data_IF_897078463258
#
_entry.id   IF_897078463258
#
_cell.length_a   1.000
_cell.length_b   1.000
_cell.length_c   1.000
_cell.angle_alpha   90.00
_cell.angle_beta   90.00
_cell.angle_gamma   90.00
#
_symmetry.space_group_name_H-M   'P 1'
#
loop_
_entity.id
_entity.type
_entity.pdbx_description
1 polymer ?
#
# COMPACT_ATOMS: atom_id res chain seq x y z
N UNK A 1 21.77 39.79 45.85
CA UNK A 1 21.82 38.65 44.50
C UNK A 1 22.06 39.57 42.87
N UNK A 2 23.30 39.45 43.10
CA UNK A 2 23.49 40.08 41.76
C UNK A 2 24.97 39.99 41.49
N UNK A 3 25.50 40.34 40.40
CA UNK A 3 26.92 39.66 39.66
C UNK A 3 26.99 38.79 39.07
N UNK A 4 26.84 37.42 39.80
CA UNK A 4 27.26 35.98 38.79
C UNK A 4 26.63 35.97 38.14
N UNK A 5 24.72 35.79 38.27
CA UNK A 5 24.13 35.28 37.42
C UNK A 5 24.67 36.30 35.66
N UNK A 6 24.99 37.22 35.74
CA UNK A 6 24.74 38.26 34.61
C UNK A 6 26.24 37.71 34.08
N UNK A 7 27.47 37.44 34.61
CA UNK A 7 28.73 36.86 33.82
C UNK A 7 28.45 35.39 33.53
N UNK A 8 27.35 34.77 34.19
CA UNK A 8 27.07 33.22 33.63
C UNK A 8 26.19 33.50 31.87
N UNK A 9 25.51 34.53 31.93
CA UNK A 9 24.67 35.45 30.39
C UNK A 9 25.28 35.97 29.87
N UNK A 10 27.01 36.88 30.03
CA UNK A 10 27.65 37.29 28.84
C UNK A 10 28.68 35.94 28.72
N UNK A 11 29.44 35.15 29.45
CA UNK A 11 29.74 33.79 28.14
C UNK A 11 29.35 33.03 27.52
N UNK A 12 27.46 32.59 27.38
CA UNK A 12 26.57 32.35 26.25
C UNK A 12 26.86 33.15 25.39
N UNK A 13 27.02 34.23 25.40
CA UNK A 13 26.78 34.95 23.70
C UNK A 13 27.73 35.17 23.40
N UNK A 14 28.87 34.74 23.38
CA UNK A 14 30.84 34.81 22.77
C UNK A 14 30.50 33.45 21.78
N UNK A 15 29.19 32.58 21.41
CA UNK A 15 29.27 31.46 20.96
C UNK A 15 28.76 31.83 19.52
N UNK A 16 29.14 32.99 19.08
CA UNK A 16 28.85 33.45 17.28
C UNK A 16 29.63 32.11 16.28
N UNK A 17 28.89 31.52 15.92
CA UNK A 17 29.97 30.59 14.63
C UNK A 17 31.03 31.20 14.75
N UNK A 18 32.05 30.45 14.32
CA UNK A 18 33.44 30.88 14.12
C UNK A 18 33.35 30.25 12.42
N UNK A 19 33.20 30.82 11.56
CA UNK A 19 32.95 30.75 10.56
C UNK A 19 34.97 30.11 10.00
N UNK A 20 35.54 28.71 9.84
CA UNK A 20 36.45 28.46 10.12
C UNK A 20 37.42 28.53 8.76
N UNK A 21 38.66 29.13 8.92
CA UNK A 21 39.42 29.28 7.56
C UNK A 21 40.45 28.60 7.63
N UNK A 22 40.83 27.53 7.04
CA UNK A 22 41.58 26.26 6.52
C UNK A 22 43.63 27.33 5.68
N UNK A 23 43.37 28.26 5.39
CA UNK A 23 44.69 29.11 5.79
C UNK A 23 45.08 30.12 6.95
N UNK A 24 44.13 29.87 7.78
CA UNK A 24 44.74 30.15 9.30
C UNK A 24 46.45 30.35 9.11
N UNK A 25 46.69 28.78 9.13
CA UNK A 25 48.04 28.38 9.37
C UNK A 25 49.24 29.40 8.53
N UNK A 26 48.92 29.38 7.56
CA UNK A 26 49.78 30.08 6.71
C UNK A 26 49.09 32.18 6.55
N UNK A 27 48.55 31.96 7.61
CA UNK A 27 48.14 34.03 7.68
C UNK A 27 47.29 34.63 6.98
N UNK A 28 46.55 34.00 5.72
CA UNK A 28 45.86 34.27 4.53
C UNK A 28 44.05 34.25 5.56
N UNK A 29 43.64 35.22 4.93
CA UNK A 29 42.15 35.25 5.05
C UNK A 29 41.47 34.89 4.17
N UNK A 30 40.59 34.33 3.57
CA UNK A 30 39.81 34.04 2.27
C UNK A 30 38.04 33.53 2.90
N UNK A 31 37.31 34.37 2.01
CA UNK A 31 35.72 33.91 2.31
C UNK A 31 35.65 32.22 1.54
N UNK A 32 35.17 31.58 2.20
CA UNK A 32 34.72 30.09 2.37
C UNK A 32 34.00 30.17 1.93
N UNK A 33 33.99 29.19 0.47
CA UNK A 33 32.46 29.01 -0.16
C UNK A 33 32.64 27.74 -0.06
N UNK A 34 31.12 27.10 0.82
CA UNK A 34 30.82 25.74 1.28
C UNK A 34 29.38 24.98 -0.07
N UNK A 35 29.74 23.63 -0.03
CA UNK A 35 28.69 23.39 -1.31
C UNK A 35 27.57 23.40 -0.81
N UNK A 36 27.24 23.92 0.62
CA UNK A 36 25.77 24.15 0.51
C UNK A 36 25.70 25.10 1.75
N UNK A 37 26.52 26.25 1.25
CA UNK A 37 26.63 27.50 1.90
C UNK A 37 26.15 27.76 3.24
N UNK A 38 26.68 26.66 4.14
CA UNK A 38 26.54 26.36 5.57
C UNK A 38 25.03 25.91 6.30
N UNK A 39 24.67 25.06 5.26
CA UNK A 39 23.52 24.24 5.14
C UNK A 39 23.66 22.85 6.06
N UNK A 40 24.65 22.34 5.47
CA UNK A 40 24.98 21.08 6.15
C UNK A 40 26.60 21.27 6.61
N UNK A 41 27.27 20.64 7.84
CA UNK A 41 28.27 20.53 8.21
C UNK A 41 29.11 19.98 7.61
N UNK A 42 30.25 20.65 6.83
CA UNK A 42 30.87 20.54 5.88
C UNK A 42 32.68 19.87 6.10
N UNK A 43 32.58 20.50 7.27
CA UNK A 43 34.47 19.82 7.90
C UNK A 43 34.17 18.76 8.58
N UNK A 44 34.63 17.45 8.67
CA UNK A 44 34.06 16.33 9.47
C UNK A 44 35.51 15.77 10.27
N UNK A 45 36.53 16.38 10.22
CA UNK A 45 38.34 15.56 10.36
C UNK A 45 38.72 16.91 12.00
N UNK A 46 38.14 16.82 12.90
CA UNK A 46 38.58 18.11 14.17
C UNK A 46 38.71 17.53 15.41
N UNK A 47 38.47 16.23 15.42
CA UNK A 47 39.01 15.33 16.72
C UNK A 47 40.22 14.46 16.82
N UNK A 48 40.99 14.43 17.20
CA UNK A 48 41.83 13.75 17.45
C UNK A 48 41.40 12.12 17.56
N UNK A 49 40.68 11.91 18.28
CA UNK A 49 39.86 10.28 17.99
C UNK A 49 38.89 10.12 17.88
N UNK A 50 38.82 9.41 17.10
CA UNK A 50 37.70 8.91 15.77
C UNK A 50 37.25 8.00 16.21
N UNK A 51 35.81 7.45 15.85
CA UNK A 51 35.47 6.42 16.15
C UNK A 51 35.64 5.35 15.42
N UNK A 52 35.96 4.07 15.51
CA UNK A 52 35.92 3.28 14.35
C UNK A 52 35.19 1.72 14.55
N UNK A 53 34.12 1.63 14.17
CA UNK A 53 33.52 0.45 15.02
C UNK A 53 33.77 0.34 16.49
N UNK A 54 33.69 -0.69 17.58
CA UNK A 54 33.83 -0.63 18.73
C UNK A 54 35.07 -0.20 19.43
N UNK A 55 35.87 0.70 18.49
CA UNK A 55 37.27 1.63 19.22
C UNK A 55 36.94 2.99 19.02
N UNK A 56 37.59 3.41 20.17
CA UNK A 56 38.05 4.79 19.75
C UNK A 56 39.76 5.06 19.32
N UNK A 57 40.20 5.55 18.42
CA UNK A 57 41.42 5.59 17.89
C UNK A 57 42.01 7.19 17.71
N UNK A 58 42.84 7.19 18.08
CA UNK A 58 43.86 8.00 18.03
C UNK A 58 44.16 8.33 16.53
N UNK A 59 43.78 9.13 16.08
CA UNK A 59 44.45 8.97 14.46
C UNK A 59 45.41 9.47 14.07
N UNK A 60 45.92 10.42 14.92
CA UNK A 60 47.62 10.98 14.97
C UNK A 60 48.79 10.16 15.33
N UNK A 61 47.93 9.37 16.36
CA UNK A 61 49.31 8.24 17.01
C UNK A 61 49.05 6.89 16.70
N UNK A 62 48.05 6.57 16.08
CA UNK A 62 47.31 5.20 15.55
C UNK A 62 47.32 4.54 16.51
N UNK A 63 47.21 4.44 18.14
CA UNK A 63 46.87 3.92 19.04
C UNK A 63 45.46 3.78 19.57
N UNK A 64 44.79 2.45 20.11
CA UNK A 64 43.28 2.33 20.49
C UNK A 64 42.98 3.45 21.57
N UNK A 65 42.53 4.32 22.12
CA UNK A 65 42.54 4.88 22.94
C UNK A 65 41.28 4.07 24.00
N UNK A 66 40.61 3.67 23.60
CA UNK A 66 39.04 2.95 24.07
C UNK A 66 38.54 2.07 23.08
N UNK A 67 38.26 0.41 24.05
CA UNK A 67 37.41 -0.33 23.32
C UNK A 67 35.94 -0.08 24.20
N UNK A 68 34.92 0.37 23.37
CA UNK A 68 33.50 0.24 24.10
C UNK A 68 32.85 -0.91 24.28
N UNK A 69 32.54 -0.77 25.32
CA UNK A 69 31.61 -2.29 25.75
C UNK A 69 30.20 -2.61 25.64
N UNK A 70 29.80 -3.97 24.68
CA UNK A 70 28.68 -3.85 23.81
C UNK A 70 27.46 -3.53 24.82
N UNK A 71 27.32 -3.52 26.31
CA UNK A 71 26.13 -3.37 26.93
C UNK A 71 25.77 -1.72 26.76
N UNK A 72 26.35 -0.86 26.95
CA UNK A 72 25.93 0.56 26.91
C UNK A 72 25.93 1.78 26.00
N UNK A 73 26.72 1.27 25.44
CA UNK A 73 27.11 2.48 24.44
C UNK A 73 26.47 1.75 22.45
N UNK A 74 25.80 1.00 21.97
CA UNK A 74 25.29 0.28 21.39
C UNK A 74 24.37 0.65 20.80
N UNK A 75 23.58 1.33 21.73
CA UNK A 75 21.56 1.50 21.31
C UNK A 75 21.71 3.33 21.02
N UNK A 76 22.66 3.38 20.40
CA UNK A 76 22.09 4.05 18.50
C UNK A 76 22.96 3.14 17.76
N UNK A 77 21.88 2.00 17.05
CA UNK A 77 22.16 1.58 16.41
C UNK A 77 22.62 2.09 14.83
N UNK A 78 23.96 1.36 13.97
CA UNK A 78 24.29 2.03 13.27
C UNK A 78 23.42 2.33 12.44
N UNK A 79 22.77 3.67 11.71
CA UNK A 79 22.17 3.99 10.80
C UNK A 79 22.67 3.50 9.60
N UNK A 80 22.40 2.76 8.86
CA UNK A 80 23.33 1.97 7.74
C UNK A 80 23.36 3.41 6.42
N UNK A 81 22.68 4.63 6.53
CA UNK A 81 22.40 5.60 6.20
C UNK A 81 23.91 5.87 6.15
N UNK A 82 25.19 5.76 7.20
CA UNK A 82 26.42 6.07 7.21
C UNK A 82 27.55 5.09 6.42
N UNK A 83 27.02 3.87 6.29
CA UNK A 83 27.99 2.91 5.94
C UNK A 83 27.72 2.15 4.53
N UNK A 84 26.72 3.20 3.91
CA UNK A 84 26.14 2.05 2.53
C UNK A 84 26.19 0.57 2.19
N UNK A 85 25.97 -0.06 3.51
CA UNK A 85 26.35 -1.51 3.57
C UNK A 85 25.09 -2.25 3.98
N UNK A 86 24.67 -3.63 3.92
CA UNK A 86 23.29 -3.94 5.04
C UNK A 86 24.39 -4.57 6.02
N UNK A 87 23.67 -4.85 6.59
CA UNK A 87 24.15 -5.23 8.43
C UNK A 87 23.54 -6.79 8.76
N UNK A 88 22.95 -7.14 7.48
CA UNK A 88 22.80 -8.56 6.78
C UNK A 88 23.11 -9.11 6.13
N UNK A 89 24.14 -10.87 6.25
CA UNK A 89 24.32 -11.32 5.19
C UNK A 89 23.23 -11.23 3.87
N UNK A 90 23.29 -10.73 2.59
CA UNK A 90 22.18 -11.10 1.50
C UNK A 90 22.44 -12.49 1.41
N UNK A 91 21.15 -12.59 1.06
CA UNK A 91 20.47 -14.52 1.58
C UNK A 91 20.91 -15.09 -0.58
N UNK A 92 21.36 -14.36 -1.33
CA UNK A 92 21.87 -14.62 -2.84
C UNK A 92 23.16 -14.95 -2.39
N UNK A 93 24.06 -14.21 -1.76
CA UNK A 93 25.45 -14.24 -1.49
C UNK A 93 26.03 -15.57 -2.06
N UNK A 94 25.04 -17.12 -2.48
CA UNK A 94 26.07 -18.17 -2.70
C UNK A 94 25.85 -18.21 -4.59
N UNK A 95 24.98 -17.47 -5.03
CA UNK A 95 25.01 -17.27 -6.24
C UNK A 95 25.81 -15.88 -7.07
N UNK A 96 26.43 -14.75 -5.99
CA UNK A 96 27.31 -14.30 -6.41
C UNK A 96 28.38 -13.80 -5.78
N UNK A 97 29.24 -15.18 -5.83
CA UNK A 97 30.62 -15.51 -5.46
C UNK A 97 31.23 -14.17 -5.67
N UNK A 98 31.50 -13.02 -6.51
CA UNK A 98 32.10 -12.15 -6.46
C UNK A 98 31.83 -10.91 -6.04
N UNK A 99 30.83 -10.82 -5.62
CA UNK A 99 29.86 -9.61 -4.54
C UNK A 99 30.55 -10.20 -3.06
N UNK A 100 30.04 -9.15 -2.44
CA UNK A 100 30.04 -8.83 -0.86
C UNK A 100 28.54 -9.59 -0.24
N UNK A 101 28.90 -10.12 0.62
CA UNK A 101 27.55 -10.09 1.39
C UNK A 101 26.73 -9.34 1.55
N UNK A 102 27.50 -8.16 1.64
CA UNK A 102 26.62 -6.89 2.45
C UNK A 102 26.84 -5.63 1.62
N UNK A 103 27.37 -6.08 0.32
CA UNK A 103 27.30 -5.09 -0.85
C UNK A 103 25.21 -4.14 -1.16
N UNK A 104 26.03 -2.90 -1.42
CA UNK A 104 24.51 -2.74 -2.02
C UNK A 104 24.66 -2.12 -3.55
N UNK A 105 23.86 -2.47 -4.21
CA UNK A 105 23.73 -2.29 -6.03
C UNK A 105 25.27 -2.81 -6.59
N UNK A 106 25.41 -4.04 -6.47
CA UNK A 106 26.79 -4.40 -6.62
C UNK A 106 27.93 -3.70 -6.94
N UNK A 107 28.11 -2.49 -5.77
CA UNK A 107 28.60 -1.06 -5.45
C UNK A 107 28.65 -0.44 -6.80
N UNK A 108 27.69 -0.14 -7.15
CA UNK A 108 27.52 0.89 -8.53
C UNK A 108 26.34 1.29 -8.04
N UNK A 109 26.30 2.99 -6.88
CA UNK A 109 25.26 3.51 -6.22
C UNK A 109 24.41 4.68 -7.28
N UNK A 110 25.09 4.94 -8.24
CA UNK A 110 24.89 5.85 -9.18
C UNK A 110 24.08 5.45 -10.52
N UNK A 111 24.20 4.46 -10.83
CA UNK A 111 23.03 3.58 -12.18
C UNK A 111 23.13 2.28 -11.54
N UNK A 112 23.46 1.69 -11.20
CA UNK A 112 22.95 0.77 -10.31
C UNK A 112 21.64 0.70 -8.90
N UNK A 113 20.16 0.46 -9.03
CA UNK A 113 19.89 0.10 -8.25
C UNK A 113 19.56 -1.31 -7.59
N UNK A 114 19.92 -0.93 -6.15
CA UNK A 114 19.56 -2.98 -5.52
C UNK A 114 17.99 -3.09 -5.53
N UNK A 115 18.07 -3.92 -6.19
CA UNK A 115 16.57 -4.78 -6.47
C UNK A 115 15.98 -5.56 -5.95
N UNK A 116 16.75 -5.74 -4.66
CA UNK A 116 15.97 -6.72 -4.17
C UNK A 116 15.00 -6.79 -3.85
N UNK A 117 14.30 -5.88 -3.28
CA UNK A 117 13.34 -5.63 -3.66
C UNK A 117 11.88 -6.44 -3.51
N UNK A 118 11.52 -6.56 -2.58
CA UNK A 118 10.19 -7.67 -1.88
C UNK A 118 9.12 -7.20 -2.50
N UNK A 119 7.92 -6.24 -3.07
CA UNK A 119 6.92 -6.44 -2.99
C UNK A 119 6.41 -4.38 -3.44
N UNK A 120 6.28 -4.28 -4.64
CA UNK A 120 5.63 -3.54 -5.15
C UNK A 120 4.84 -4.09 -6.49
N UNK A 121 3.92 -3.65 -6.87
CA UNK A 121 3.33 -4.08 -8.17
C UNK A 121 4.02 -2.85 -9.21
N UNK A 122 5.01 -3.06 -10.18
CA UNK A 122 5.48 -1.82 -10.81
C UNK A 122 4.64 -2.03 -12.26
N UNK A 123 4.10 -1.28 -12.10
CA UNK A 123 3.25 -0.80 -13.99
C UNK A 123 4.23 0.13 -14.61
N UNK A 124 4.87 -0.30 -15.66
CA UNK A 124 5.36 0.73 -16.93
C UNK A 124 4.30 0.74 -18.05
N UNK A 125 4.52 2.42 -17.89
CA UNK A 125 3.75 3.24 -19.33
C UNK A 125 4.43 3.84 -19.75
N UNK A 126 4.66 3.26 -20.77
CA UNK A 126 5.57 4.54 -22.53
C UNK A 126 4.29 5.25 -22.86
N UNK A 127 4.32 6.68 -23.11
CA UNK A 127 3.89 7.42 -23.76
C UNK A 127 4.95 8.35 -24.95
N UNK A 128 3.97 8.19 -26.32
CA UNK A 128 4.21 8.85 -27.37
C UNK A 128 3.99 10.56 -27.20
N UNK A 129 5.10 11.31 -27.20
CA UNK A 129 4.75 12.36 -27.56
C UNK A 129 4.72 13.05 -29.10
N UNK A 130 4.17 13.98 -29.03
CA UNK A 130 3.92 14.95 -30.53
C UNK A 130 5.36 15.93 -30.54
N UNK A 131 6.05 15.57 -31.74
CA UNK A 131 7.06 16.41 -32.06
C UNK A 131 6.77 18.19 -31.61
N UNK A 132 5.49 18.59 -32.51
CA UNK A 132 5.17 19.71 -31.98
C UNK A 132 5.08 20.67 -30.32
N UNK A 133 4.52 20.09 -29.68
CA UNK A 133 4.87 20.10 -27.77
C UNK A 133 5.23 19.34 -27.12
N UNK A 134 6.01 19.07 -26.50
CA UNK A 134 6.81 18.19 -25.03
C UNK A 134 5.55 18.00 -23.92
N UNK A 135 4.18 18.54 -24.38
CA UNK A 135 3.29 18.64 -23.39
C UNK A 135 3.08 16.59 -23.07
N UNK A 136 3.27 16.45 -21.61
CA UNK A 136 3.13 15.60 -20.93
C UNK A 136 1.94 14.96 -20.64
N UNK A 137 0.68 15.95 -21.13
CA UNK A 137 -0.35 15.96 -21.08
C UNK A 137 -0.97 15.52 -22.59
N UNK A 138 -0.67 15.77 -23.66
CA UNK A 138 -0.58 15.50 -24.62
C UNK A 138 -0.15 13.74 -25.48
N UNK A 139 -0.07 13.45 -24.69
CA UNK A 139 0.87 11.70 -25.25
C UNK A 139 0.18 10.58 -25.44
N UNK A 140 0.01 10.22 -26.77
CA UNK A 140 -0.55 8.85 -26.65
C UNK A 140 -0.20 7.67 -26.37
N UNK A 141 -0.03 6.60 -25.38
CA UNK A 141 -0.22 5.37 -25.06
C UNK A 141 0.29 4.59 -25.99
N UNK A 142 1.84 4.12 -26.03
CA UNK A 142 1.84 3.26 -27.10
C UNK A 142 2.12 1.87 -26.27
N UNK A 143 2.56 1.59 -25.30
CA UNK A 143 2.55 0.57 -24.68
C UNK A 143 2.60 0.11 -22.94
N UNK A 144 1.78 -0.47 -22.32
CA UNK A 144 1.48 -0.81 -20.89
C UNK A 144 2.12 -2.16 -20.30
N UNK A 145 2.86 -2.24 -19.27
CA UNK A 145 3.27 -3.75 -18.66
C UNK A 145 3.35 -3.48 -17.64
N UNK A 146 3.26 -4.47 -16.75
CA UNK A 146 3.51 -4.75 -15.38
C UNK A 146 4.70 -5.69 -14.61
N UNK A 147 5.34 -5.58 -14.23
CA UNK A 147 6.27 -7.16 -13.81
C UNK A 147 6.11 -7.05 -12.02
N UNK A 148 5.21 -7.92 -11.85
CA UNK A 148 4.82 -8.41 -10.65
C UNK A 148 5.95 -9.51 -9.81
N UNK A 149 6.52 -8.73 -8.72
CA UNK A 149 7.45 -9.54 -8.03
C UNK A 149 6.96 -10.64 -7.04
N UNK A 150 7.49 -12.01 -8.11
CA UNK A 150 7.52 -13.29 -7.76
C UNK A 150 6.48 -14.07 -6.31
N UNK A 151 5.72 -15.33 -6.57
CA UNK A 151 5.19 -15.77 -5.78
C UNK A 151 6.47 -16.65 -5.08
N UNK A 152 7.51 -16.67 -4.81
CA UNK A 152 8.60 -17.30 -4.23
C UNK A 152 8.93 -16.39 -3.15
N UNK A 153 8.55 -15.45 -3.19
CA UNK A 153 8.70 -14.24 -1.82
C UNK A 153 7.97 -14.22 -0.34
N UNK A 154 6.64 -14.80 -0.98
CA UNK A 154 5.89 -14.76 0.46
C UNK A 154 5.48 -13.67 1.25
N UNK A 155 5.37 -12.75 0.27
CA UNK A 155 4.54 -11.85 0.09
C UNK A 155 5.43 -10.66 1.63
N UNK A 156 6.89 -10.56 1.45
CA UNK A 156 7.45 -10.31 1.73
C UNK A 156 8.07 -8.77 1.64
N UNK A 157 7.33 -7.55 1.86
CA UNK A 157 7.42 -6.58 0.98
C UNK A 157 8.83 -5.33 0.85
N UNK A 158 9.27 -4.77 -0.07
CA UNK A 158 10.34 -3.63 -0.79
C UNK A 158 10.79 -2.42 -0.08
N UNK A 159 11.80 -2.10 -0.11
CA UNK A 159 12.13 -0.56 0.97
C UNK A 159 10.88 0.62 0.71
N UNK A 160 10.14 0.32 -0.57
CA UNK A 160 9.27 1.29 -0.76
C UNK A 160 7.95 0.71 -0.13
N UNK A 161 7.54 -0.31 0.84
CA UNK A 161 6.45 -1.09 1.69
C UNK A 161 5.78 -1.82 0.88
N UNK A 162 4.25 -2.44 1.02
CA UNK A 162 3.15 -2.45 0.51
C UNK A 162 2.27 -1.71 -0.40
N UNK A 163 2.18 -1.84 -1.39
CA UNK A 163 2.06 -0.37 -2.84
C UNK A 163 2.12 -0.70 -4.40
N UNK A 164 2.07 -0.01 -5.21
CA UNK A 164 2.09 -0.02 -6.39
C UNK A 164 2.48 1.38 -6.98
N UNK A 165 3.85 0.88 -7.60
CA UNK A 165 4.56 2.20 -8.32
C UNK A 165 4.00 2.03 -9.46
N UNK A 166 4.03 2.91 -10.09
CA UNK A 166 3.70 3.85 -11.50
C UNK A 166 5.07 4.24 -11.99
N UNK A 167 5.38 3.70 -13.38
CA UNK A 167 6.64 4.19 -14.01
C UNK A 167 5.74 4.90 -14.95
N UNK A 168 5.83 6.36 -15.69
CA UNK A 168 5.68 6.94 -16.89
C UNK A 168 6.85 7.36 -17.59
N UNK A 169 6.97 6.57 -18.65
CA UNK A 169 8.22 6.53 -19.44
C UNK A 169 7.46 7.59 -20.99
N UNK A 170 8.50 8.86 -21.77
CA UNK A 170 8.20 9.01 -22.21
C UNK A 170 8.78 9.20 -23.48
N UNK A 171 8.42 9.24 -24.74
CA UNK A 171 9.18 8.51 -26.20
C UNK A 171 8.72 9.62 -27.14
N UNK A 172 9.68 10.20 -27.72
CA UNK A 172 9.50 10.76 -29.47
C UNK A 172 10.26 9.90 -30.03
N UNK A 173 9.66 9.41 -31.39
CA UNK A 173 10.01 8.29 -32.39
C UNK A 173 10.67 7.13 -32.23
N UNK A 174 10.53 6.68 -30.65
CA UNK A 174 10.56 5.85 -30.08
C UNK A 174 12.33 5.75 -28.78
N UNK A 175 12.35 7.01 -28.95
CA UNK A 175 13.58 7.52 -28.29
C UNK A 175 12.70 8.12 -26.87
N UNK A 176 13.52 7.38 -25.69
CA UNK A 176 12.94 7.96 -24.57
C UNK A 176 13.88 9.59 -24.22
N UNK A 177 12.37 10.14 -23.73
CA UNK A 177 13.06 11.49 -23.53
C UNK A 177 13.07 12.28 -22.16
N UNK A 178 12.11 11.27 -21.33
CA UNK A 178 11.51 11.24 -20.02
C UNK A 178 11.40 10.39 -19.15
N UNK A 179 11.17 10.17 -18.17
CA UNK A 179 10.53 9.57 -17.30
C UNK A 179 9.97 10.50 -15.41
N UNK A 180 8.31 9.57 -15.14
CA UNK A 180 8.44 10.02 -14.14
C UNK A 180 7.88 8.79 -13.07
N UNK A 181 8.27 8.74 -11.83
CA UNK A 181 7.75 7.63 -11.33
C UNK A 181 6.76 8.10 -9.98
N UNK A 182 5.71 7.33 -9.11
CA UNK A 182 4.68 7.25 -8.10
C UNK A 182 4.97 6.08 -7.41
N UNK A 183 4.60 6.21 -6.17
CA UNK A 183 4.25 5.14 -5.33
C UNK A 183 2.80 5.03 -4.66
N UNK A 184 2.06 4.16 -4.63
CA UNK A 184 0.85 4.14 -3.84
C UNK A 184 1.02 3.32 -3.13
N UNK A 185 0.88 3.65 -1.61
CA UNK A 185 1.29 3.15 -0.74
C UNK A 185 -0.01 2.62 0.08
N UNK A 186 -0.08 1.20 -0.36
CA UNK A 186 -1.45 0.39 0.63
C UNK A 186 -0.99 0.93 2.33
N UNK A 187 -1.99 2.21 2.81
CA UNK A 187 -1.81 2.58 4.00
C UNK A 187 -2.72 1.93 4.88
N UNK A 188 -2.03 1.24 5.65
CA UNK A 188 -2.88 1.23 7.22
C UNK A 188 -2.60 2.70 7.80
N UNK A 189 -4.06 2.97 8.00
CA UNK A 189 -4.64 4.89 8.77
C UNK A 189 -3.46 4.89 9.50
N UNK A 190 -3.61 6.36 9.52
CA UNK A 190 -3.12 6.86 10.32
C UNK A 190 -3.42 6.87 12.02
N UNK A 191 -4.57 5.93 12.13
CA UNK A 191 -4.81 5.54 13.31
C UNK A 191 -4.57 3.74 13.31
N UNK A 192 -3.56 3.25 12.59
CA UNK A 192 -3.13 2.38 12.61
C UNK A 192 -4.24 0.53 12.77
N UNK A 193 -5.16 1.04 11.78
CA UNK A 193 -6.17 0.03 11.44
C UNK A 193 -6.09 0.16 10.19
N UNK A 194 -5.40 -0.31 9.40
CA UNK A 194 -5.17 -0.87 7.68
C UNK A 194 -6.83 -1.54 7.22
N UNK A 195 -7.62 -0.34 6.43
CA UNK A 195 -8.58 -1.30 5.85
C UNK A 195 -8.12 -2.01 4.49
N UNK A 196 -6.74 -1.56 4.13
CA UNK A 196 -6.55 -2.11 2.96
C UNK A 196 -5.23 -3.33 3.33
N UNK A 197 -5.15 -4.18 1.80
CA UNK A 197 -4.72 -5.67 2.18
C UNK A 197 -4.63 -6.14 0.28
N UNK A 198 -3.33 -6.72 0.43
CA UNK A 198 -2.98 -6.89 -1.45
C UNK A 198 -3.58 -5.85 -2.17
N UNK A 199 -3.97 -6.62 -3.53
CA UNK A 199 -4.17 -5.81 -4.23
C UNK A 199 -5.50 -5.08 -4.76
N UNK A 200 -6.58 -5.49 -4.20
CA UNK A 200 -8.25 -5.99 -4.28
C UNK A 200 -9.18 -5.25 -3.06
N UNK A 201 -8.06 -5.63 -1.77
CA UNK A 201 -8.79 -5.77 -0.49
C UNK A 201 -8.68 -3.82 -0.22
N UNK A 202 -9.42 -2.99 -0.07
CA UNK A 202 -9.97 -2.09 0.30
C UNK A 202 -10.27 -0.87 -1.05
N UNK A 203 -10.45 0.71 -0.68
CA UNK A 203 -10.83 1.22 -0.76
C UNK A 203 -10.04 2.29 -2.31
N UNK A 204 -8.66 1.43 -2.18
CA UNK A 204 -7.49 2.30 -3.33
C UNK A 204 -7.32 1.13 -4.11
N UNK A 205 -7.95 0.38 -4.31
CA UNK A 205 -7.96 -1.18 -5.40
C UNK A 205 -7.24 -0.46 -6.70
N UNK A 206 -6.77 -0.91 -7.42
CA UNK A 206 -5.83 -0.99 -8.70
C UNK A 206 -6.50 -0.07 -9.61
N UNK A 207 -6.06 1.35 -10.15
CA UNK A 207 -6.62 1.97 -10.70
C UNK A 207 -5.64 1.68 -12.39
N UNK A 208 -6.41 1.62 -13.53
CA UNK A 208 -5.66 1.99 -14.97
C UNK A 208 -5.22 3.45 -14.44
N UNK A 209 -3.77 4.16 -14.84
CA UNK A 209 -3.34 5.54 -14.83
C UNK A 209 -4.23 6.49 -16.06
N UNK A 210 -4.25 7.27 -15.32
CA UNK A 210 -5.10 8.36 -17.04
C UNK A 210 -3.72 8.72 -17.73
N UNK A 211 -3.90 9.11 -18.55
CA UNK A 211 -3.51 9.60 -19.92
C UNK A 211 -2.77 11.03 -19.28
N UNK A 212 -3.06 12.05 -18.19
CA UNK A 212 -2.67 13.03 -17.82
C UNK A 212 -1.50 13.17 -17.13
N UNK A 213 -1.37 11.69 -16.45
CA UNK A 213 0.31 11.29 -15.87
C UNK A 213 0.23 11.62 -14.18
N UNK A 214 -0.93 12.04 -13.96
CA UNK A 214 -0.80 12.67 -12.51
C UNK A 214 -2.44 11.81 -11.68
N UNK A 215 -2.91 10.84 -11.88
CA UNK A 215 -4.08 10.35 -11.44
C UNK A 215 -4.51 8.96 -11.38
N UNK A 216 -4.89 8.52 -10.35
CA UNK A 216 -5.79 7.27 -10.92
C UNK A 216 -7.03 7.33 -11.66
N UNK A 217 -7.28 6.28 -12.43
CA UNK A 217 -9.01 6.38 -13.33
C UNK A 217 -9.70 5.95 -12.35
N UNK A 218 -11.10 6.33 -12.93
CA UNK A 218 -12.13 5.54 -11.96
C UNK A 218 -12.08 4.19 -12.61
N UNK A 219 -11.11 3.55 -13.63
CA UNK A 219 -11.60 2.57 -14.07
C UNK A 219 -10.66 1.18 -12.96
N UNK A 220 -10.56 0.42 -12.60
CA UNK A 220 -10.09 -0.40 -12.17
C UNK A 220 -9.22 -1.33 -13.11
N UNK A 221 -8.44 -1.80 -12.58
CA UNK A 221 -7.43 -2.92 -13.56
C UNK A 221 -7.52 -3.89 -12.96
N UNK A 222 -8.01 -5.44 -13.50
CA UNK A 222 -7.87 -6.93 -12.64
C UNK A 222 -6.94 -7.46 -13.55
N UNK A 223 -5.98 -7.09 -13.62
CA UNK A 223 -5.02 -7.34 -15.21
C UNK A 223 -3.78 -8.30 -13.86
N UNK A 224 -3.91 -8.07 -12.80
CA UNK A 224 -3.15 -8.17 -11.67
C UNK A 224 -3.61 -9.60 -11.28
N UNK A 225 -2.67 -10.55 -10.94
CA UNK A 225 -3.50 -11.61 -10.04
C UNK A 225 -3.27 -10.94 -8.86
N UNK A 226 -4.40 -11.34 -8.38
CA UNK A 226 -5.01 -11.49 -6.21
C UNK A 226 -3.25 -11.83 -5.97
N UNK A 227 -2.89 -11.40 -4.55
CA UNK A 227 -1.60 -11.81 -3.87
C UNK A 227 -1.47 -13.01 -3.18
N UNK A 228 -3.37 -13.72 -2.85
CA UNK A 228 -3.17 -14.84 -1.74
C UNK A 228 -4.70 -14.82 -1.96
N UNK A 229 -5.10 -15.56 -1.27
CA UNK A 229 -6.95 -16.28 -1.36
C UNK A 229 -8.15 -15.03 -0.97
N UNK A 230 -7.28 -14.11 -0.09
CA UNK A 230 -8.17 -13.26 0.79
C UNK A 230 -8.24 -12.21 -0.13
N UNK A 231 -7.18 -11.71 -1.27
CA UNK A 231 -7.33 -10.38 -1.94
C UNK A 231 -8.12 -11.02 -3.41
N UNK A 232 -8.05 -12.40 -3.30
CA UNK A 232 -8.70 -13.44 -4.73
C UNK A 232 -10.36 -13.10 -4.22
N UNK A 233 -10.77 -13.32 -3.08
CA UNK A 233 -11.49 -12.91 -2.83
C UNK A 233 -12.02 -11.65 -2.74
N UNK A 234 -11.67 -10.57 -2.44
CA UNK A 234 -11.97 -9.29 -2.93
C UNK A 234 -11.53 -8.70 -4.15
N UNK A 235 -11.01 -9.43 -4.85
CA UNK A 235 -10.89 -9.55 -6.16
C UNK A 235 -12.67 -9.85 -6.90
N UNK A 236 -12.70 -10.89 -6.68
CA UNK A 236 -13.95 -11.49 -7.02
C UNK A 236 -15.05 -10.38 -6.34
N UNK A 237 -15.40 -10.04 -5.33
CA UNK A 237 -15.93 -9.09 -4.63
C UNK A 237 -16.36 -7.68 -5.68
N UNK A 238 -15.38 -7.33 -6.11
CA UNK A 238 -15.09 -5.82 -7.42
C UNK A 238 -15.53 -6.46 -8.24
N UNK A 239 -15.41 -7.33 -9.06
CA UNK A 239 -16.04 -7.93 -10.48
C UNK A 239 -17.31 -8.05 -10.44
N UNK A 240 -17.66 -8.33 -9.03
CA UNK A 240 -19.10 -8.86 -9.06
C UNK A 240 -20.35 -7.27 -9.01
N UNK A 241 -19.35 -6.54 -8.93
CA UNK A 241 -19.98 -5.06 -8.16
C UNK A 241 -20.10 -4.77 -9.64
N UNK A 242 -18.73 -4.43 -10.32
CA UNK A 242 -18.84 -3.75 -11.71
C UNK A 242 -19.52 -4.72 -12.37
N UNK A 243 -20.20 -6.41 -12.62
CA UNK A 243 -20.74 -7.19 -13.17
C UNK A 243 -22.13 -6.59 -13.20
N UNK A 244 -22.66 -5.59 -12.09
CA UNK A 244 -24.05 -4.95 -11.56
C UNK A 244 -24.05 -3.61 -11.37
N UNK A 245 -22.51 -3.11 -12.12
CA UNK A 245 -22.63 -1.99 -12.25
C UNK A 245 -22.81 -1.43 -10.99
N UNK A 246 -22.52 -1.70 -9.84
CA UNK A 246 -22.57 -0.92 -8.54
C UNK A 246 -21.18 0.20 -8.17
N UNK A 247 -21.71 1.29 -8.04
CA UNK A 247 -20.56 2.06 -7.54
C UNK A 247 -20.02 2.30 -6.13
N UNK A 248 -18.88 1.83 -5.64
CA UNK A 248 -18.02 2.20 -4.42
C UNK A 248 -18.91 2.18 -3.42
N UNK A 249 -18.66 3.01 -2.17
CA UNK A 249 -19.82 3.00 -0.87
C UNK A 249 -21.58 3.00 -1.22
N UNK A 250 -21.76 3.97 -1.91
CA UNK A 250 -23.24 4.00 -1.79
C UNK A 250 -23.90 2.97 -2.49
N UNK A 251 -23.44 1.91 -3.12
CA UNK A 251 -23.98 0.41 -3.54
C UNK A 251 -23.73 -0.15 -2.35
N UNK A 252 -22.51 -0.10 -1.63
CA UNK A 252 -22.48 -0.78 -0.56
C UNK A 252 -23.05 -0.91 0.64
N UNK A 253 -23.72 0.14 0.76
CA UNK A 253 -24.73 0.37 1.93
C UNK A 253 -26.52 0.64 1.51
N UNK A 254 -26.49 1.01 -0.23
CA UNK A 254 -27.54 1.64 -0.25
C UNK A 254 -28.51 0.44 -1.28
N UNK A 255 -27.32 0.25 -2.01
CA UNK A 255 -27.96 -1.27 -3.36
C UNK A 255 -27.92 -2.39 -2.47
N UNK A 256 -28.94 -3.15 -2.83
CA UNK A 256 -29.54 -4.27 -2.59
C UNK A 256 -29.13 -5.06 -3.18
N UNK A 257 -28.68 -5.11 -4.76
CA UNK A 257 -28.66 -6.14 -5.82
C UNK A 257 -27.12 -6.41 -5.45
N UNK A 258 -25.98 -5.99 -4.53
CA UNK A 258 -25.15 -6.37 -4.15
C UNK A 258 -24.88 -7.06 -3.11
N UNK A 259 -26.00 -7.37 -1.96
CA UNK A 259 -26.05 -8.34 -1.20
C UNK A 259 -25.52 -9.89 -1.26
N UNK A 260 -26.08 -10.12 -2.76
CA UNK A 260 -25.23 -11.65 -2.51
C UNK A 260 -24.00 -11.80 -2.96
N UNK A 261 -23.23 -10.96 -3.42
CA UNK A 261 -21.99 -10.44 -3.74
C UNK A 261 -21.19 -10.69 -2.62
N UNK A 262 -21.65 -9.10 -1.44
CA UNK A 262 -21.36 -9.02 0.11
C UNK A 262 -21.27 -10.15 0.36
N UNK A 263 -21.92 -11.18 0.65
CA UNK A 263 -21.97 -12.54 1.15
C UNK A 263 -21.33 -13.44 0.88
N UNK A 264 -20.94 -13.37 -0.40
CA UNK A 264 -20.30 -14.11 -1.18
C UNK A 264 -18.63 -13.75 -0.47
N UNK A 265 -18.18 -12.55 -0.48
CA UNK A 265 -17.03 -12.34 0.06
C UNK A 265 -16.53 -12.23 1.41
N UNK A 266 -17.86 -11.94 2.31
CA UNK A 266 -18.12 -12.90 3.72
C UNK A 266 -17.97 -13.66 4.02
N UNK A 267 -18.32 -14.78 3.15
CA UNK A 267 -18.31 -16.42 3.39
C UNK A 267 -17.15 -16.50 3.14
N UNK A 268 -16.66 -16.48 1.87
CA UNK A 268 -15.45 -16.85 1.52
C UNK A 268 -14.43 -16.10 2.60
N UNK A 269 -14.33 -15.19 3.30
CA UNK A 269 -13.41 -14.61 4.25
C UNK A 269 -13.57 -15.44 5.90
N UNK A 270 -14.80 -15.60 6.11
CA UNK A 270 -15.07 -16.70 6.91
C UNK A 270 -14.29 -17.96 6.50
N UNK A 271 -14.87 -18.65 5.92
CA UNK A 271 -14.52 -20.44 5.67
C UNK A 271 -13.06 -19.86 5.59
N UNK A 272 -11.95 -19.04 4.87
CA UNK A 272 -10.65 -18.86 4.69
C UNK A 272 -10.27 -18.99 6.25
N UNK A 273 -10.11 -17.98 6.96
CA UNK A 273 -10.35 -18.02 8.48
C UNK A 273 -10.57 -19.02 9.15
N UNK A 274 -11.55 -19.84 9.10
CA UNK A 274 -11.70 -21.06 9.70
C UNK A 274 -11.06 -22.43 9.68
N UNK A 275 -10.94 -22.61 8.24
CA UNK A 275 -10.06 -23.69 7.80
C UNK A 275 -8.56 -23.30 7.57
N UNK A 276 -8.21 -22.02 7.37
CA UNK A 276 -6.62 -22.26 7.05
C UNK A 276 -5.77 -21.47 7.81
N UNK A 277 -5.00 -21.85 8.60
CA UNK A 277 -3.75 -21.46 10.06
C UNK A 277 -2.94 -20.88 8.96
N UNK A 278 -2.33 -20.24 9.89
CA UNK A 278 -0.70 -19.28 9.65
C UNK A 278 0.14 -20.52 9.09
N UNK A 279 0.78 -20.38 8.49
CA UNK A 279 1.95 -21.52 7.49
C UNK A 279 1.18 -22.72 6.88
N UNK A 280 0.14 -22.36 6.84
CA UNK A 280 -1.01 -23.70 5.96
C UNK A 280 -0.93 -23.34 4.53
N UNK A 281 -1.17 -23.80 3.37
CA UNK A 281 -1.05 -23.43 2.19
C UNK A 281 -2.18 -22.97 1.85
N UNK A 282 -2.37 -21.88 1.54
CA UNK A 282 -3.15 -20.69 0.81
C UNK A 282 -3.81 -21.50 -0.45
N UNK A 283 -5.28 -21.67 -0.67
CA UNK A 283 -5.68 -22.65 -2.02
C UNK A 283 -5.80 -21.82 -2.83
N UNK A 284 -5.18 -20.30 -3.03
CA UNK A 284 -5.54 -19.47 -4.49
C UNK A 284 -3.67 -19.76 -4.78
N UNK A 285 -2.93 -19.68 -4.40
CA UNK A 285 -1.30 -19.40 -4.55
C UNK A 285 -0.29 -20.56 -4.13
N UNK A 286 -0.63 -21.42 -2.87
CA UNK A 286 -0.09 -22.62 -2.45
C UNK A 286 0.93 -21.93 -1.45
N UNK A 287 1.03 -20.98 -1.17
CA UNK A 287 2.19 -20.39 -0.29
C UNK A 287 1.82 -19.95 1.13
N UNK A 288 2.41 -20.05 2.19
CA UNK A 288 2.41 -20.52 3.15
C UNK A 288 1.46 -19.16 4.09
N UNK A 289 0.08 -19.51 4.18
CA UNK A 289 -0.27 -18.56 4.97
C UNK A 289 -0.16 -17.46 5.85
N UNK A 290 0.06 -16.17 5.86
CA UNK A 290 0.52 -15.41 6.85
C UNK A 290 -0.34 -14.78 7.83
N UNK A 291 -0.18 -13.74 8.75
CA UNK A 291 -0.59 -13.94 9.86
C UNK A 291 -1.46 -12.65 9.49
N UNK A 292 -1.01 -11.63 8.56
CA UNK A 292 -1.16 -10.57 8.47
C UNK A 292 -2.59 -10.89 6.81
N UNK A 293 -2.60 -11.40 5.90
CA UNK A 293 -3.21 -12.34 5.65
C UNK A 293 -4.68 -13.03 6.51
N UNK A 294 -4.29 -13.71 7.31
CA UNK A 294 -5.53 -14.21 8.51
C UNK A 294 -6.17 -12.58 9.18
N UNK A 295 -5.55 -11.32 9.43
CA UNK A 295 -6.18 -10.40 9.81
C UNK A 295 -6.52 -9.98 8.98
N UNK A 296 -6.23 -9.84 7.90
CA UNK A 296 -7.22 -9.28 6.53
C UNK A 296 -8.51 -9.81 6.62
N UNK A 297 -8.60 -11.70 6.76
CA UNK A 297 -9.59 -11.99 6.11
C UNK A 297 -10.76 -12.02 7.64
N UNK A 298 -9.87 -11.41 8.77
CA UNK A 298 -11.37 -11.51 9.95
C UNK A 298 -11.64 -9.82 9.85
N UNK A 299 -10.40 -8.74 9.27
CA UNK A 299 -11.26 -7.83 9.00
C UNK A 299 -12.44 -7.33 7.87
N UNK A 300 -11.91 -8.14 6.52
CA UNK A 300 -13.04 -8.28 5.71
C UNK A 300 -14.45 -8.78 6.08
N UNK A 301 -14.57 -9.82 7.00
CA UNK A 301 -15.36 -10.79 6.93
C UNK A 301 -16.47 -9.71 8.58
N UNK A 302 -15.45 -9.00 9.38
CA UNK A 302 -16.24 -8.27 10.45
C UNK A 302 -17.04 -7.14 9.73
N UNK A 303 -16.17 -6.46 8.66
CA UNK A 303 -16.72 -5.47 8.16
C UNK A 303 -18.09 -5.67 7.16
N UNK A 304 -18.16 -6.68 7.17
CA UNK A 304 -19.38 -7.55 5.79
C UNK A 304 -20.33 -7.87 6.48
N UNK A 305 -19.75 -8.57 7.72
CA UNK A 305 -21.13 -9.07 8.83
C UNK A 305 -22.39 -8.29 8.96
N UNK A 306 -21.81 -6.96 9.10
CA UNK A 306 -22.76 -6.24 9.60
C UNK A 306 -23.21 -5.58 8.77
N UNK A 307 -22.66 -4.88 7.35
CA UNK A 307 -23.29 -4.86 6.07
C UNK A 307 -24.57 -5.55 5.68
N UNK A 308 -23.94 -7.11 5.36
CA UNK A 308 -25.12 -8.29 4.91
C UNK A 308 -25.58 -8.03 5.80
N UNK A 309 -25.79 -8.37 6.85
CA UNK A 309 -27.23 -8.56 8.10
C UNK A 309 -27.66 -7.21 8.08
N UNK A 310 -27.71 -6.04 7.81
CA UNK A 310 -28.33 -4.98 7.96
C UNK A 310 -29.11 -4.99 6.66
N UNK A 311 -28.65 -5.26 5.31
CA UNK A 311 -29.10 -5.63 4.31
C UNK A 311 -30.62 -6.36 4.20
N UNK A 312 -29.92 -7.51 4.43
CA UNK A 312 -30.85 -8.54 4.57
C UNK A 312 -32.07 -8.10 5.60
N UNK A 313 -32.10 -7.84 6.58
CA UNK A 313 -32.82 -7.40 7.65
C UNK A 313 -34.07 -6.14 6.45
N UNK A 314 -33.09 -5.26 6.06
CA UNK A 314 -33.96 -4.04 5.49
C UNK A 314 -34.75 -5.05 4.34
N UNK A 315 -34.49 -5.29 3.31
CA UNK A 315 -35.07 -6.15 2.63
C UNK A 315 -35.76 -7.37 3.19
N UNK A 316 -35.47 -8.12 4.45
CA UNK A 316 -36.96 -8.37 4.84
C UNK A 316 -38.16 -7.31 5.00
N UNK A 317 -37.73 -6.74 5.91
CA UNK A 317 -38.81 -5.77 5.87
C UNK A 317 -39.23 -5.23 4.88
N UNK A 318 -38.96 -4.73 3.71
CA UNK A 318 -39.61 -4.62 2.75
C UNK A 318 -40.39 -5.54 1.90
N UNK A 319 -39.74 -6.58 1.80
CA UNK A 319 -40.39 -8.00 1.65
C UNK A 319 -41.67 -8.11 1.91
N UNK A 320 -42.00 -8.10 3.37
CA UNK A 320 -43.35 -8.05 3.81
C UNK A 320 -44.41 -6.92 3.81
N UNK A 321 -44.04 -5.60 3.43
CA UNK A 321 -44.45 -4.37 3.13
C UNK A 321 -45.43 -4.76 1.59
N UNK A 322 -44.13 -5.41 0.87
CA UNK A 322 -44.93 -5.51 -0.99
C UNK A 322 -45.32 -6.75 -0.96
N UNK A 323 -44.77 -7.77 -0.51
CA UNK A 323 -45.41 -9.37 -0.99
C UNK A 323 -45.72 -9.68 0.42
N UNK A 324 -46.76 -9.04 0.79
CA UNK A 324 -47.33 -9.92 2.44
C UNK A 324 -48.11 -11.21 2.15
N UNK A 325 -48.54 -11.60 1.24
CA UNK A 325 -49.20 -12.42 1.00
C UNK A 325 -47.82 -14.07 0.87
N UNK A 326 -46.64 -13.85 0.49
CA UNK A 326 -45.69 -14.62 0.16
C UNK A 326 -44.61 -14.31 1.08
N UNK A 327 -43.95 -13.88 1.41
CA UNK A 327 -43.31 -13.11 2.66
C UNK A 327 -43.36 -14.07 4.54
N UNK A 328 -42.67 -14.12 5.08
CA UNK A 328 -42.77 -14.57 5.85
C UNK A 328 -42.39 -13.48 7.31
N UNK A 329 -43.32 -14.01 8.73
CA UNK A 329 -42.99 -13.52 10.19
C UNK A 329 -42.18 -14.56 10.90
N UNK A 330 -41.79 -14.85 11.65
CA UNK A 330 -41.21 -15.90 12.38
C UNK A 330 -41.08 -15.00 14.27
N UNK A 331 -41.28 -15.95 15.34
CA UNK A 331 -41.55 -15.48 16.49
C UNK A 331 -40.31 -15.52 17.40
N UNK A 332 -40.14 -14.33 17.87
CA UNK A 332 -39.13 -13.98 18.66
C UNK A 332 -39.70 -13.71 20.15
N UNK A 333 -39.76 -14.88 20.99
CA UNK A 333 -41.00 -14.85 22.08
C UNK A 333 -42.41 -14.26 21.81
N UNK A 334 -42.55 -13.29 22.35
CA UNK A 334 -44.03 -12.95 22.11
C UNK A 334 -44.17 -12.44 21.07
N UNK A 335 -43.21 -11.60 20.36
CA UNK A 335 -43.10 -10.75 19.24
C UNK A 335 -43.09 -11.27 17.81
N UNK A 336 -43.64 -10.68 16.66
CA UNK A 336 -43.41 -11.48 15.44
C UNK A 336 -42.19 -10.51 14.71
N UNK A 337 -41.04 -11.01 14.77
CA UNK A 337 -40.18 -10.14 13.88
C UNK A 337 -39.82 -11.13 12.04
N UNK A 338 -39.71 -10.27 10.93
CA UNK A 338 -39.53 -10.68 10.08
C UNK A 338 -38.66 -12.01 9.67
N UNK A 339 -38.97 -13.46 8.98
CA UNK A 339 -38.13 -14.31 8.60
C UNK A 339 -37.45 -13.63 7.66
N UNK A 340 -36.27 -13.08 8.30
CA UNK A 340 -35.11 -12.57 7.58
C UNK A 340 -34.45 -13.46 6.32
N UNK A 341 -33.60 -14.62 7.06
CA UNK A 341 -33.59 -15.62 5.52
C UNK A 341 -34.61 -16.24 4.55
N UNK A 342 -35.68 -16.57 4.88
CA UNK A 342 -36.68 -16.70 4.20
C UNK A 342 -36.96 -15.65 3.20
N UNK A 343 -37.28 -14.43 3.63
CA UNK A 343 -37.65 -13.44 3.10
C UNK A 343 -36.34 -12.87 2.10
N UNK A 344 -35.30 -13.00 2.25
CA UNK A 344 -33.86 -12.70 1.52
C UNK A 344 -33.78 -13.74 0.25
N UNK A 345 -34.32 -14.81 0.42
CA UNK A 345 -34.12 -15.51 -0.52
C UNK A 345 -35.52 -15.75 -1.51
N UNK A 346 -36.75 -15.04 -1.38
CA UNK A 346 -37.84 -14.59 -1.77
C UNK A 346 -37.11 -13.38 -2.67
N UNK A 347 -36.61 -12.31 -2.03
CA UNK A 347 -36.35 -11.55 -2.79
C UNK A 347 -34.90 -11.65 -3.75
N UNK A 348 -33.91 -12.55 -3.64
CA UNK A 348 -33.35 -13.09 -4.59
C UNK A 348 -33.89 -13.04 -5.67
N UNK A 349 -35.09 -14.77 -5.27
CA UNK A 349 -35.97 -15.17 -6.66
C UNK A 349 -36.66 -14.54 -7.32
N UNK A 350 -37.12 -13.07 -7.23
CA UNK A 350 -38.04 -11.65 -7.13
C UNK A 350 -36.92 -11.07 -8.12
N UNK A 351 -35.65 -10.53 -7.58
CA UNK A 351 -34.91 -9.38 -8.18
C UNK A 351 -33.23 -9.87 -8.97
N UNK A 352 -33.03 -10.71 -8.63
CA UNK A 352 -31.88 -11.51 -8.83
C UNK A 352 -32.35 -12.64 -9.91
N UNK A 353 -31.22 -12.50 -10.66
CA UNK A 353 -30.65 -13.97 -11.41
C UNK A 353 -29.27 -14.60 -11.93
N UNK A 354 -29.25 -15.82 -11.87
CA UNK A 354 -27.27 -15.96 -12.44
C UNK A 354 -27.47 -16.06 -13.74
N UNK A 355 -26.24 -15.22 -14.11
CA UNK A 355 -26.07 -15.63 -15.28
C UNK A 355 -25.43 -17.01 -15.83
N UNK A 356 -24.80 -17.18 -17.24
CA UNK A 356 -24.25 -18.16 -17.99
C UNK A 356 -23.28 -18.91 -16.99
N UNK A 357 -22.33 -17.97 -16.32
CA UNK A 357 -21.33 -18.79 -15.40
C UNK A 357 -21.67 -18.42 -13.88
N UNK A 358 -23.09 -18.66 -13.60
CA UNK A 358 -23.12 -19.02 -12.03
C UNK A 358 -23.45 -17.46 -11.37
N UNK A 359 -23.19 -16.45 -11.99
CA UNK A 359 -22.79 -15.47 -11.27
C UNK A 359 -24.08 -14.30 -11.12
N UNK A 360 -24.12 -13.58 -9.89
CA UNK A 360 -25.14 -13.37 -9.43
C UNK A 360 -25.58 -11.59 -10.08
N UNK A 361 -26.74 -11.54 -10.92
CA UNK A 361 -26.75 -10.58 -11.42
C UNK A 361 -28.38 -9.99 -11.40
N UNK A 362 -28.72 -8.99 -12.33
CA UNK A 362 -29.91 -7.79 -11.57
C UNK A 362 -31.24 -8.62 -12.64
N UNK A 363 -32.57 -8.89 -12.00
CA UNK A 363 -33.60 -9.26 -13.49
C UNK A 363 -33.69 -8.19 -14.09
N UNK A 364 -33.50 -8.36 -15.46
CA UNK A 364 -33.79 -7.50 -16.57
C UNK A 364 -35.86 -6.71 -16.01
N UNK A 365 -36.02 -5.36 -16.14
CA UNK A 365 -37.28 -4.82 -15.91
C UNK A 365 -37.28 -4.52 -14.33
N UNK A 366 -36.52 -5.35 -13.20
CA UNK A 366 -37.05 -5.26 -11.51
C UNK A 366 -36.40 -4.12 -11.18
N UNK A 367 -35.70 -3.71 -11.95
CA UNK A 367 -35.04 -2.58 -10.43
C UNK A 367 -34.69 -1.27 -11.59
N UNK A 368 -34.85 0.33 -10.18
CA UNK A 368 -34.91 1.52 -10.99
C UNK A 368 -33.48 1.49 -10.46
N UNK A 369 -32.79 2.62 -11.83
CA UNK A 369 -31.30 3.28 -11.01
C UNK A 369 -31.47 4.81 -11.56
N UNK A 370 -31.21 5.68 -10.60
CA UNK A 370 -30.94 6.81 -10.37
C UNK A 370 -29.65 7.02 -10.80
N UNK A 371 -29.38 8.58 -11.46
CA UNK A 371 -28.26 9.17 -11.97
C UNK A 371 -27.12 9.40 -11.36
N UNK A 372 -27.31 8.92 -10.03
CA UNK A 372 -25.56 8.30 -9.00
C UNK A 372 -25.52 6.86 -9.11
N UNK A 373 -25.95 5.83 -10.38
CA UNK A 373 -25.86 4.83 -10.25
C UNK A 373 -26.06 3.96 -9.27
N UNK A 374 -27.31 4.33 -8.17
CA UNK A 374 -28.01 3.67 -7.04
C UNK A 374 -29.16 2.70 -7.19
N UNK A 375 -29.05 1.10 -7.45
CA UNK A 375 -29.89 0.37 -7.98
C UNK A 375 -30.75 0.51 -6.39
N UNK A 376 -32.42 0.41 -7.07
CA UNK A 376 -33.56 0.21 -5.49
C UNK A 376 -34.36 -0.88 -6.83
N UNK A 377 -34.80 -1.85 -5.70
CA UNK A 377 -35.86 -2.55 -6.21
C UNK A 377 -37.38 -1.96 -6.59
N UNK A 378 -37.72 -2.08 -8.00
CA UNK A 378 -39.11 -1.88 -7.94
C UNK A 378 -40.27 -2.70 -7.65
N UNK A 379 -40.95 -1.86 -6.52
CA UNK A 379 -42.44 -2.22 -5.72
C UNK A 379 -43.46 -3.54 -6.96
N UNK A 380 -43.71 -4.43 -6.21
CA UNK A 380 -44.38 -4.82 -7.82
C UNK A 380 -45.78 -4.15 -7.64
N UNK A 381 -46.49 -3.90 -8.84
CA UNK A 381 -47.20 -2.85 -9.28
C UNK A 381 -46.97 -1.02 -8.81
N UNK A 382 -45.68 -0.80 -9.83
CA UNK A 382 -46.02 0.51 -10.70
C UNK A 382 -46.97 0.07 -11.89
#
# INVERSE_FOLDING_TARGET
>A
MNLIFILLLLFSISSIAQNKNPYKKIGKKASIVTLTSGKYKELFDEDSIQKIGTALININTMQVVHLMDENTEIRRRPDNSTSSRFLSTDPLTGSFSMLSPYQYASNRPIDGIDLDGMEYVTYTYVFNLDKRNYNPELGNLASASYVWYNANQHNAHGSLGQGVQYIMKYQVEGKEVGQNAYFVARNASALGISTEYGNYMGATALFNPNTDGLGSSSIYNYDLPAVDQVDFLAQQHDLGYDRIGAVGQSSLFGDWGTTPIDEAALNGWNDFRDKYKTGSSDPYNGQAVTTSERKAAWRGATLFSDVVANKKVNISYWMLKNYSSEARTTKNGSFLKPDTQYNYNLFLKKYMEKDKDGNWTRKAGMWNEDKDHNFTPKAPSE
#
